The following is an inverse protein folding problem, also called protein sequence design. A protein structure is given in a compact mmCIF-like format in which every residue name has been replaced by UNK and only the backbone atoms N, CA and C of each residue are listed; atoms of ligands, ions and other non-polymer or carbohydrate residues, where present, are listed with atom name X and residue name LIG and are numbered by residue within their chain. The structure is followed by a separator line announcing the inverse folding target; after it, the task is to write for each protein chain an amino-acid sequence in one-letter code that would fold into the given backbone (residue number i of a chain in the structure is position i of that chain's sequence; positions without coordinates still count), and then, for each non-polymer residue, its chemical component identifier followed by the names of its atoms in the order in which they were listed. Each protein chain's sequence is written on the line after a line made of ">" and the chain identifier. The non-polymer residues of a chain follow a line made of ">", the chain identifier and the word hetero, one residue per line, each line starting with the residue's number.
data_IF_690168032046
#
_entry.id   IF_690168032046
#
_cell.length_a   1.000
_cell.length_b   1.000
_cell.length_c   1.000
_cell.angle_alpha   90.00
_cell.angle_beta   90.00
_cell.angle_gamma   90.00
#
_symmetry.space_group_name_H-M   'P 1'
#
loop_
_entity.id
_entity.type
_entity.pdbx_description
1 polymer ?
#
# COMPACT_ATOMS: atom_id res chain seq x y z
N UNK A 1 8.69 4.22 -13.67
CA UNK A 1 7.34 4.46 -14.05
C UNK A 1 7.35 3.22 -12.65
N UNK A 2 6.09 3.44 -11.98
CA UNK A 2 6.11 2.64 -10.66
C UNK A 2 4.81 1.52 -11.11
N UNK A 3 4.60 0.64 -11.04
CA UNK A 3 3.33 -0.38 -11.79
C UNK A 3 3.15 -1.12 -10.26
N UNK A 4 1.26 -0.72 -10.20
CA UNK A 4 1.02 -1.82 -9.00
C UNK A 4 0.05 -2.48 -9.43
N UNK A 5 0.21 -3.52 -8.94
CA UNK A 5 -0.89 -4.48 -9.02
C UNK A 5 -1.62 -4.71 -7.44
N UNK A 6 -3.46 -4.80 -7.29
CA UNK A 6 -3.95 -4.69 -6.23
C UNK A 6 -5.49 -4.69 -6.66
N UNK A 7 -6.18 -4.68 -5.15
CA UNK A 7 -7.35 -4.71 -4.95
C UNK A 7 -8.26 -3.00 -5.60
N UNK A 8 -9.23 -3.00 -5.97
CA UNK A 8 -9.51 -1.62 -6.09
C UNK A 8 -10.96 -1.67 -6.07
N UNK A 9 -11.32 -0.62 -5.04
CA UNK A 9 -12.75 -1.43 -4.74
C UNK A 9 -13.99 0.30 -4.25
N UNK A 10 -14.96 -0.38 -4.13
CA UNK A 10 -15.69 0.61 -3.43
C UNK A 10 -16.30 0.27 -2.03
N UNK A 11 -15.47 1.13 -0.92
CA UNK A 11 -15.32 0.94 0.64
C UNK A 11 -16.37 1.64 0.78
N UNK A 12 -16.96 0.84 1.80
CA UNK A 12 -17.88 1.47 3.18
C UNK A 12 -17.17 2.20 4.39
N UNK A 13 -16.83 2.82 5.15
CA UNK A 13 -15.99 3.23 6.16
C UNK A 13 -17.12 3.76 7.04
N UNK A 14 -17.26 3.53 8.15
CA UNK A 14 -18.17 3.48 9.29
C UNK A 14 -16.78 4.00 10.66
N UNK A 15 -17.21 5.24 10.94
CA UNK A 15 -16.13 5.62 12.32
C UNK A 15 -17.00 6.43 13.21
N UNK A 16 -16.81 5.99 14.45
CA UNK A 16 -17.65 6.81 15.53
C UNK A 16 -17.94 7.83 15.13
N UNK A 17 -17.97 8.72 14.46
CA UNK A 17 -18.59 10.17 13.85
C UNK A 17 -19.08 10.30 12.51
N UNK A 18 -18.53 9.68 11.58
CA UNK A 18 -19.65 9.41 10.09
C UNK A 18 -19.52 7.87 9.51
N UNK A 19 -20.24 7.68 8.80
CA UNK A 19 -20.22 6.85 8.41
C UNK A 19 -20.28 7.35 6.35
N UNK A 20 -19.63 6.48 5.54
CA UNK A 20 -19.09 6.99 4.05
C UNK A 20 -19.42 5.71 3.62
N UNK A 21 -20.40 5.51 2.53
CA UNK A 21 -20.84 4.46 1.61
C UNK A 21 -20.26 4.37 0.70
N UNK A 22 -19.52 3.58 -0.32
CA UNK A 22 -19.70 2.98 -1.85
C UNK A 22 -18.34 3.99 -2.25
N UNK A 23 -17.43 4.54 -0.72
CA UNK A 23 -16.34 5.38 -1.46
C UNK A 23 -15.20 4.88 -2.06
N UNK A 24 -14.85 5.51 -3.36
CA UNK A 24 -13.57 4.79 -4.12
C UNK A 24 -11.98 4.44 -2.86
N UNK A 25 -11.95 3.20 -2.89
CA UNK A 25 -11.17 2.46 -2.14
C UNK A 25 -9.83 1.66 -3.13
N UNK A 26 -9.38 0.23 -2.17
CA UNK A 26 -8.65 -0.38 -2.26
C UNK A 26 -7.03 0.11 -2.52
N UNK A 27 -6.24 -1.15 -2.23
CA UNK A 27 -4.91 -0.94 -2.31
C UNK A 27 -4.51 -0.21 -3.44
N UNK A 28 -4.42 -1.00 -4.64
CA UNK A 28 -4.04 -0.56 -5.74
C UNK A 28 -4.47 1.18 -6.14
N UNK A 29 -5.57 1.49 -5.88
CA UNK A 29 -5.98 3.12 -5.58
C UNK A 29 -5.04 3.99 -5.24
N UNK A 30 -4.99 3.46 -3.58
CA UNK A 30 -4.30 4.60 -2.54
C UNK A 30 -2.74 4.58 -3.10
N UNK A 31 -2.02 3.02 -3.58
CA UNK A 31 -0.76 2.95 -3.77
C UNK A 31 -0.28 4.24 -4.74
N UNK A 32 -1.22 3.64 -5.93
CA UNK A 32 -0.96 4.38 -6.96
C UNK A 32 -0.81 5.96 -7.16
N UNK A 33 -2.39 6.42 -6.44
CA UNK A 33 -1.91 7.99 -6.42
C UNK A 33 -1.15 8.36 -5.66
N UNK A 34 -0.98 7.57 -4.61
CA UNK A 34 0.54 8.28 -3.67
C UNK A 34 1.72 8.29 -4.39
N UNK A 35 2.19 7.15 -4.47
CA UNK A 35 3.15 7.11 -5.72
C UNK A 35 3.20 7.93 -6.91
N UNK A 36 1.76 8.41 -7.51
CA UNK A 36 2.31 9.46 -8.49
C UNK A 36 2.56 10.85 -8.44
N UNK A 37 2.84 11.22 -7.04
CA UNK A 37 3.99 12.49 -6.58
C UNK A 37 4.89 12.75 -7.41
N UNK A 38 5.29 11.54 -7.30
CA UNK A 38 6.87 11.05 -7.34
C UNK A 38 7.65 10.44 -8.67
N UNK A 39 6.85 9.80 -8.97
CA UNK A 39 7.39 9.23 -10.55
C UNK A 39 5.75 8.91 -11.10
N UNK A 40 5.69 9.03 -12.67
CA UNK A 40 4.37 7.94 -13.18
C UNK A 40 4.31 7.09 -12.50
N UNK A 41 2.96 7.02 -11.79
CA UNK A 41 2.45 5.30 -12.00
C UNK A 41 1.28 5.19 -12.42
N UNK A 42 0.90 3.77 -12.26
CA UNK A 42 -0.20 2.81 -13.51
C UNK A 42 -0.77 2.01 -12.64
N UNK A 43 -1.34 1.19 -12.25
CA UNK A 43 -2.62 0.55 -12.11
C UNK A 43 -2.71 -0.84 -12.86
N UNK A 44 -2.97 -1.73 -11.99
CA UNK A 44 -3.13 -3.09 -12.47
C UNK A 44 -4.61 -3.70 -11.71
N UNK A 45 -5.40 -3.94 -12.14
CA UNK A 45 -6.81 -4.55 -10.98
C UNK A 45 -8.09 -4.56 -12.02
N UNK A 46 -9.23 -5.00 -11.04
CA UNK A 46 -10.43 -5.32 -11.84
C UNK A 46 -11.31 -4.18 -10.89
N UNK A 47 -12.40 -4.20 -12.29
CA UNK A 47 -13.87 -3.23 -11.31
C UNK A 47 -14.71 -3.94 -12.21
N UNK A 48 -15.73 -3.86 -11.17
CA UNK A 48 -17.02 -4.56 -12.10
C UNK A 48 -18.03 -3.61 -12.61
N UNK A 49 -19.22 -4.04 -13.04
CA UNK A 49 -19.86 -2.95 -13.92
C UNK A 49 -20.82 -2.12 -13.06
N UNK A 50 -20.92 -1.86 -11.92
CA UNK A 50 -21.38 -0.86 -10.91
C UNK A 50 -19.95 -0.02 -10.59
N UNK A 51 -19.17 0.06 -10.86
CA UNK A 51 -17.94 1.42 -10.69
C UNK A 51 -18.60 2.21 -11.39
N UNK A 52 -18.48 3.44 -10.75
CA UNK A 52 -18.81 4.71 -11.26
C UNK A 52 -17.83 5.71 -12.10
N UNK A 53 -18.15 5.66 -13.25
CA UNK A 53 -17.71 6.40 -14.27
C UNK A 53 -16.93 7.55 -13.98
N UNK A 54 -17.46 8.06 -12.84
CA UNK A 54 -16.65 9.28 -12.20
C UNK A 54 -15.30 9.02 -11.80
N UNK A 55 -15.08 7.72 -10.92
CA UNK A 55 -14.20 7.22 -10.48
C UNK A 55 -13.51 6.78 -11.21
N UNK A 56 -13.44 6.13 -12.72
CA UNK A 56 -12.99 5.74 -13.83
C UNK A 56 -11.91 7.16 -14.27
N UNK A 57 -12.99 7.88 -14.75
CA UNK A 57 -12.17 9.58 -15.29
C UNK A 57 -11.13 9.67 -14.19
N UNK A 58 -11.29 9.99 -12.92
CA UNK A 58 -10.63 10.59 -11.82
C UNK A 58 -9.04 9.91 -12.18
N UNK A 59 -9.52 8.75 -11.96
CA UNK A 59 -7.94 7.55 -12.21
C UNK A 59 -7.24 7.58 -13.72
N UNK A 60 -8.10 7.85 -14.32
CA UNK A 60 -7.36 8.19 -15.60
C UNK A 60 -6.87 9.52 -15.78
N UNK A 61 -6.94 10.45 -14.81
CA UNK A 61 -6.50 11.61 -15.03
C UNK A 61 -5.29 11.68 -14.42
N UNK A 62 -5.14 10.71 -12.72
CA UNK A 62 -3.70 11.00 -12.44
C UNK A 62 -2.99 9.77 -12.58
N UNK A 63 -3.21 8.72 -13.19
CA UNK A 63 -2.12 7.38 -13.24
C UNK A 63 -2.80 6.73 -13.94
N UNK A 64 -1.83 6.00 -15.05
CA UNK A 64 -1.44 4.95 -15.77
C UNK A 64 -2.95 3.64 -15.73
N UNK A 65 -4.37 3.71 -16.17
CA UNK A 65 -4.83 2.73 -16.43
C UNK A 65 -5.39 1.71 -17.41
N UNK A 66 -4.42 1.74 -18.19
CA UNK A 66 -4.42 0.26 -19.13
C UNK A 66 -4.58 -0.82 -18.53
N UNK A 67 -4.46 -1.27 -17.50
CA UNK A 67 -4.56 -2.26 -16.97
C UNK A 67 -5.47 -2.41 -15.94
N UNK A 68 -6.64 -1.46 -15.41
CA UNK A 68 -7.79 -1.61 -15.36
C UNK A 68 -8.90 -2.13 -16.24
N UNK A 69 -9.22 -3.19 -15.89
CA UNK A 69 -10.14 -4.28 -16.23
C UNK A 69 -11.72 -4.04 -15.87
N UNK A 70 -12.56 -3.89 -16.66
CA UNK A 70 -14.14 -3.88 -16.35
C UNK A 70 -14.62 -5.22 -16.53
N UNK A 71 -15.36 -5.91 -15.77
CA UNK A 71 -15.78 -6.96 -15.61
C UNK A 71 -17.39 -6.54 -15.92
N UNK A 72 -18.36 -7.04 -17.15
CA UNK A 72 -19.17 -6.56 -17.55
C UNK A 72 -20.67 -6.99 -16.27
N UNK A 73 -20.38 -8.33 -15.22
CA UNK A 73 -21.53 -9.05 -14.84
C UNK A 73 -20.70 -9.11 -13.27
N UNK A 74 -20.19 -8.99 -13.18
CA UNK A 74 -19.59 -8.86 -11.39
C UNK A 74 -19.74 -7.62 -10.89
N UNK A 75 -19.76 -7.85 -9.46
CA UNK A 75 -19.90 -6.31 -8.94
C UNK A 75 -18.15 -6.23 -8.65
N UNK A 76 -18.05 -4.89 -8.21
CA UNK A 76 -16.65 -4.12 -7.77
C UNK A 76 -16.18 -4.75 -6.32
N UNK A 77 -15.42 -5.27 -5.97
CA UNK A 77 -15.04 -5.40 -4.68
C UNK A 77 -15.34 -4.73 -3.91
N UNK A 78 -15.97 -5.03 -2.58
CA UNK A 78 -16.44 -3.91 -1.59
C UNK A 78 -16.21 -4.28 -0.28
N UNK A 79 -16.03 -3.83 0.43
CA UNK A 79 -15.08 -3.69 1.96
C UNK A 79 -15.76 -2.97 2.75
N UNK A 80 -17.00 -3.30 3.75
CA UNK A 80 -17.20 -2.66 5.04
C UNK A 80 -16.35 -3.12 5.99
N UNK A 81 -16.00 -1.70 6.77
CA UNK A 81 -15.24 -1.36 8.06
C UNK A 81 -15.79 -0.88 9.07
N UNK A 82 -15.91 -0.77 10.21
CA UNK A 82 -16.02 0.10 11.39
C UNK A 82 -14.67 0.33 12.30
N UNK A 83 -14.63 1.58 12.65
CA UNK A 83 -13.38 1.81 13.49
C UNK A 83 -14.27 1.87 15.29
N UNK A 84 -13.52 1.58 16.12
CA UNK A 84 -13.81 2.20 17.68
C UNK A 84 -13.00 2.90 18.01
N UNK A 85 -13.59 3.79 18.93
CA UNK A 85 -13.55 5.34 19.10
C UNK A 85 -12.18 6.06 19.13
N UNK A 86 -11.25 5.37 19.11
CA UNK A 86 -9.71 5.94 19.02
C UNK A 86 -9.30 5.84 17.98
N UNK A 87 -9.99 5.49 16.26
CA UNK A 87 -9.90 4.98 15.33
C UNK A 87 -8.74 3.80 15.35
N UNK A 88 -7.99 3.25 16.47
CA UNK A 88 -6.97 2.17 16.34
C UNK A 88 -6.77 0.98 16.02
N UNK A 89 -8.67 0.61 16.39
CA UNK A 89 -8.76 -0.90 15.68
C UNK A 89 -9.74 -0.74 14.58
N UNK A 90 -9.57 -1.66 13.62
CA UNK A 90 -10.57 -2.10 12.21
C UNK A 90 -11.55 -3.20 12.70
N UNK A 91 -12.25 -3.22 12.60
CA UNK A 91 -13.55 -4.56 12.59
C UNK A 91 -14.09 -4.46 11.05
N UNK A 92 -13.70 -5.65 10.55
CA UNK A 92 -14.75 -6.19 9.62
C UNK A 92 -15.58 -6.53 9.09
N UNK A 93 -16.32 -6.03 8.82
CA UNK A 93 -18.39 -5.89 9.14
C UNK A 93 -18.70 -6.93 7.75
N UNK A 94 -18.31 -6.85 6.55
CA UNK A 94 -18.39 -7.23 5.22
C UNK A 94 -17.16 -7.38 4.28
N UNK A 95 -16.98 -8.21 3.58
CA UNK A 95 -16.17 -8.62 2.38
C UNK A 95 -17.25 -9.09 1.54
N UNK A 96 -17.12 -8.56 0.30
CA UNK A 96 -17.53 -9.13 -1.10
C UNK A 96 -16.51 -9.29 -1.80
N UNK A 97 -15.41 -10.28 -2.88
CA UNK A 97 -14.37 -10.58 -3.24
C UNK A 97 -15.12 -10.13 -4.98
N UNK A 98 -16.41 -10.77 -4.98
CA UNK A 98 -17.11 -10.38 -6.46
C UNK A 98 -15.89 -10.35 -7.81
N UNK A 99 -15.41 -9.26 -8.24
CA UNK A 99 -14.81 -9.46 -9.44
C UNK A 99 -13.51 -9.89 -9.00
N UNK A 100 -12.76 -9.96 -8.05
CA UNK A 100 -11.71 -10.26 -7.37
C UNK A 100 -11.55 -11.84 -7.40
N UNK A 101 -12.59 -12.89 -7.45
CA UNK A 101 -12.95 -14.26 -6.94
C UNK A 101 -11.34 -15.12 -7.97
N UNK A 102 -12.23 -14.96 -9.23
CA UNK A 102 -11.71 -15.34 -10.31
C UNK A 102 -11.47 -14.42 -11.48
N UNK A 103 -10.80 -13.40 -11.02
CA UNK A 103 -9.66 -13.02 -11.92
C UNK A 103 -8.24 -13.16 -12.75
N UNK A 104 -8.08 -13.23 -13.54
CA UNK A 104 -6.77 -14.04 -14.06
C UNK A 104 -5.88 -12.67 -14.72
N UNK A 105 -5.39 -11.65 -13.87
CA UNK A 105 -4.43 -10.82 -14.12
C UNK A 105 -3.37 -10.91 -15.25
N UNK A 106 -3.79 -9.71 -15.86
CA UNK A 106 -2.76 -9.51 -17.47
C UNK A 106 -2.33 -7.87 -17.00
N UNK A 107 -1.23 -8.20 -17.61
CA UNK A 107 0.09 -7.21 -17.96
C UNK A 107 0.06 -6.77 -19.06
N UNK A 108 -0.74 -5.46 -19.39
CA UNK A 108 -0.59 -4.71 -20.71
C UNK A 108 1.07 -4.59 -21.14
N UNK A 109 1.00 -4.82 -22.38
CA UNK A 109 2.51 -5.02 -23.56
C UNK A 109 2.96 -3.59 -22.76
N UNK A 110 2.70 -2.29 -22.80
CA UNK A 110 3.39 -1.01 -21.99
C UNK A 110 3.92 -1.11 -20.76
N UNK A 111 3.13 -2.29 -19.80
CA UNK A 111 3.82 -2.62 -18.47
C UNK A 111 4.33 -3.54 -18.34
N UNK A 112 4.96 -4.48 -19.20
CA UNK A 112 5.22 -5.80 -19.22
C UNK A 112 6.87 -5.39 -18.91
N UNK A 113 7.72 -4.34 -19.31
CA UNK A 113 9.15 -4.04 -18.73
C UNK A 113 9.15 -2.99 -17.55
N UNK A 114 8.24 -3.16 -16.78
CA UNK A 114 8.44 -2.00 -15.80
C UNK A 114 9.34 -2.61 -14.57
N UNK A 115 10.37 -1.78 -14.38
CA UNK A 115 11.39 -2.17 -13.64
C UNK A 115 10.67 -1.95 -11.95
N UNK A 116 10.02 -1.65 -12.01
CA UNK A 116 9.20 -1.35 -10.08
C UNK A 116 7.82 -1.62 -10.13
N UNK A 117 7.43 -2.64 -9.23
CA UNK A 117 6.35 -3.28 -9.55
C UNK A 117 6.28 -3.14 -7.83
N UNK A 118 4.86 -2.92 -7.83
CA UNK A 118 4.38 -2.90 -6.54
C UNK A 118 2.65 -3.94 -6.33
N UNK A 119 2.96 -5.35 -5.57
CA UNK A 119 1.78 -6.28 -5.32
C UNK A 119 0.87 -5.61 -3.81
N UNK A 120 0.29 -4.46 -4.42
CA UNK A 120 -0.88 -4.42 -3.22
C UNK A 120 -1.44 -5.70 -2.47
N UNK A 121 -2.44 -5.72 -1.83
CA UNK A 121 -3.05 -5.90 -0.68
C UNK A 121 -4.30 -6.86 -1.95
N UNK A 122 -3.77 -7.79 -2.33
CA UNK A 122 -5.06 -8.95 -3.32
C UNK A 122 -4.61 -10.46 -2.76
N UNK A 123 -5.28 -11.15 -3.82
CA UNK A 123 -5.32 -12.76 -3.59
C UNK A 123 -3.91 -12.77 -3.41
N UNK A 124 -2.74 -13.44 -3.20
CA UNK A 124 -1.16 -13.85 -2.94
C UNK A 124 -1.05 -14.80 -4.28
N UNK A 125 -2.09 -15.80 -4.71
CA UNK A 125 -1.98 -16.74 -5.79
C UNK A 125 -2.33 -15.55 -6.98
N UNK A 126 -3.10 -14.74 -7.06
CA UNK A 126 -2.91 -13.39 -8.64
C UNK A 126 -1.69 -13.28 -8.52
N UNK A 127 -1.64 -12.48 -6.95
CA UNK A 127 -0.21 -11.58 -7.12
C UNK A 127 1.13 -12.52 -8.05
N UNK A 128 1.39 -13.74 -7.16
CA UNK A 128 2.58 -14.76 -7.79
C UNK A 128 2.21 -15.08 -9.31
N UNK A 129 1.13 -15.04 -9.93
CA UNK A 129 0.58 -15.31 -11.32
C UNK A 129 1.12 -14.46 -11.76
N UNK A 130 0.94 -12.57 -11.75
CA UNK A 130 1.03 -11.62 -12.02
C UNK A 130 2.35 -11.18 -12.37
N UNK A 131 3.65 -11.43 -11.26
CA UNK A 131 4.45 -11.40 -11.27
C UNK A 131 5.36 -12.23 -12.14
N UNK A 132 5.10 -12.85 -12.52
CA UNK A 132 5.44 -13.99 -13.36
C UNK A 132 5.78 -13.35 -15.45
N UNK A 133 4.80 -12.60 -15.34
CA UNK A 133 4.23 -11.50 -16.37
C UNK A 133 4.91 -10.52 -16.91
N UNK A 134 5.76 -9.86 -16.01
CA UNK A 134 6.87 -8.76 -15.78
C UNK A 134 8.33 -9.47 -15.93
N UNK A 135 8.72 -8.83 -17.15
CA UNK A 135 10.13 -9.11 -17.83
C UNK A 135 11.26 -8.44 -16.36
N UNK A 136 11.49 -9.38 -15.86
CA UNK A 136 12.60 -9.01 -14.80
C UNK A 136 12.60 -7.59 -14.10
N UNK A 137 11.64 -7.29 -13.17
CA UNK A 137 11.84 -6.31 -12.35
C UNK A 137 13.19 -6.02 -11.28
N UNK A 138 13.42 -4.60 -11.68
CA UNK A 138 14.81 -4.58 -10.40
C UNK A 138 14.28 -4.20 -9.28
N UNK A 139 13.13 -4.01 -8.84
CA UNK A 139 12.48 -4.51 -7.24
C UNK A 139 11.09 -4.44 -7.31
N UNK A 140 10.58 -5.41 -6.18
CA UNK A 140 9.15 -6.22 -6.25
C UNK A 140 9.47 -5.93 -4.89
N UNK A 141 8.27 -5.08 -4.45
CA UNK A 141 7.89 -4.82 -2.71
C UNK A 141 5.90 -5.74 -2.79
N UNK A 142 5.90 -6.16 -2.05
CA UNK A 142 4.15 -6.59 -1.13
C UNK A 142 3.92 -6.58 -0.07
N UNK A 143 2.52 -6.41 -0.37
CA UNK A 143 1.80 -6.11 0.71
C UNK A 143 1.10 -7.41 0.83
N UNK A 144 -0.08 -7.74 2.43
CA UNK A 144 -0.76 -8.48 2.62
C UNK A 144 -1.43 -7.82 3.61
N UNK A 145 -2.82 -8.44 3.70
CA UNK A 145 -3.64 -8.05 4.85
C UNK A 145 -4.20 -9.81 6.20
N UNK A 146 -4.65 -9.33 6.78
CA UNK A 146 -5.24 -10.51 8.07
C UNK A 146 -6.10 -11.68 7.04
N UNK A 147 -6.71 -10.52 6.35
CA UNK A 147 -7.82 -11.68 5.50
C UNK A 147 -6.69 -13.09 4.82
N UNK A 148 -6.06 -12.79 4.18
CA UNK A 148 -5.04 -13.50 3.36
C UNK A 148 -4.40 -14.53 4.25
N UNK A 149 -3.73 -13.44 5.31
CA UNK A 149 -2.60 -14.45 5.93
C UNK A 149 -3.44 -15.94 6.99
N UNK A 150 -5.15 -15.65 6.79
CA UNK A 150 -5.57 -16.33 7.70
C UNK A 150 -6.13 -17.37 6.90
N UNK A 151 -6.67 -17.29 5.46
CA UNK A 151 -6.97 -18.25 4.83
C UNK A 151 -6.12 -18.69 3.62
N UNK A 152 -4.56 -17.94 3.01
CA UNK A 152 -4.04 -18.50 2.55
C UNK A 152 -2.51 -18.46 3.00
N UNK A 153 -1.91 -18.53 4.33
CA UNK A 153 -0.79 -18.17 4.67
C UNK A 153 0.54 -19.13 3.82
N UNK A 154 0.53 -19.99 3.57
CA UNK A 154 1.22 -20.49 2.77
C UNK A 154 1.64 -19.54 1.47
N UNK A 155 0.67 -19.02 0.35
CA UNK A 155 0.55 -18.32 -0.43
C UNK A 155 1.43 -17.26 -0.39
N UNK A 156 0.87 -16.77 1.07
CA UNK A 156 1.64 -14.92 1.46
C UNK A 156 3.31 -15.57 1.59
N UNK A 157 3.20 -16.19 2.45
CA UNK A 157 4.86 -16.60 2.21
C UNK A 157 5.58 -16.33 0.95
N UNK A 158 4.63 -17.29 0.25
CA UNK A 158 5.51 -17.95 -1.22
C UNK A 158 5.50 -16.75 -2.01
N UNK A 159 4.50 -15.48 -1.61
CA UNK A 159 4.49 -14.49 -2.47
C UNK A 159 5.81 -13.50 -1.90
N UNK A 160 6.08 -13.42 -0.66
CA UNK A 160 7.50 -12.89 0.08
C UNK A 160 8.59 -13.16 -0.12
N UNK A 161 8.56 -14.53 -0.40
CA UNK A 161 10.00 -15.30 -0.86
C UNK A 161 10.39 -14.77 -2.55
N UNK A 162 9.17 -14.61 -3.26
CA UNK A 162 9.72 -13.84 -4.71
C UNK A 162 9.70 -12.30 -4.64
N UNK A 163 9.85 -11.38 -3.77
CA UNK A 163 9.73 -9.99 -3.97
C UNK A 163 10.99 -9.89 -3.12
N UNK A 164 11.16 -8.51 -3.11
CA UNK A 164 12.60 -8.15 -2.85
C UNK A 164 12.43 -6.90 -1.46
N UNK A 165 10.79 -7.11 -1.02
CA UNK A 165 11.00 -5.94 0.06
C UNK A 165 9.40 -6.32 0.49
N UNK A 166 8.86 -6.44 1.58
CA UNK A 166 7.74 -6.74 2.46
C UNK A 166 7.35 -5.58 3.43
N UNK A 167 6.20 -5.10 2.50
CA UNK A 167 5.54 -3.75 4.10
C UNK A 167 4.01 -4.59 4.51
N UNK A 168 4.58 -4.10 5.51
CA UNK A 168 2.92 -5.06 6.66
C UNK A 168 3.13 -4.39 7.77
N UNK A 169 1.87 -4.61 7.85
CA UNK A 169 1.59 -3.64 9.63
C UNK A 169 2.22 -4.74 10.97
N UNK A 170 2.21 -4.59 12.12
CA UNK A 170 2.49 -4.79 13.24
C UNK A 170 1.44 -6.13 13.92
N UNK A 171 0.34 -6.18 13.59
CA UNK A 171 -0.80 -7.10 13.58
C UNK A 171 -0.65 -7.60 12.99
N UNK A 172 -0.57 -7.80 11.51
CA UNK A 172 -0.40 -8.77 10.59
C UNK A 172 1.06 -9.28 10.75
N UNK A 173 2.18 -9.33 10.87
CA UNK A 173 3.66 -9.80 11.09
C UNK A 173 3.58 -10.51 12.71
N UNK A 174 2.78 -10.09 13.63
CA UNK A 174 2.75 -11.08 14.92
C UNK A 174 1.68 -12.38 13.98
N UNK A 175 0.74 -11.87 13.48
CA UNK A 175 -0.51 -13.46 13.07
C UNK A 175 0.45 -13.95 12.18
N UNK A 176 1.13 -13.41 11.01
CA UNK A 176 1.47 -14.20 10.27
C UNK A 176 3.40 -15.18 10.55
N UNK A 177 3.58 -14.30 11.81
CA UNK A 177 5.06 -14.53 12.63
C UNK A 177 4.81 -15.99 13.59
N UNK A 178 3.48 -15.42 14.00
CA UNK A 178 2.87 -15.92 15.46
C UNK A 178 3.50 -15.81 16.57
N UNK A 179 3.96 -14.87 16.47
CA UNK A 179 5.05 -13.92 17.59
C UNK A 179 4.63 -12.75 18.11
N UNK A 180 4.89 -12.57 19.40
CA UNK A 180 4.35 -11.16 20.26
C UNK A 180 5.05 -9.96 19.35
N UNK A 181 6.90 -10.46 19.60
CA UNK A 181 7.74 -9.62 19.17
C UNK A 181 8.07 -9.35 17.93
N UNK A 182 7.79 -7.81 17.48
CA UNK A 182 7.85 -7.70 16.08
C UNK A 182 9.29 -7.31 15.47
N UNK A 183 10.55 -7.51 16.64
CA UNK A 183 11.55 -7.75 15.91
C UNK A 183 12.08 -9.23 15.58
N UNK A 184 11.65 -10.19 16.32
CA UNK A 184 11.77 -11.03 15.55
C UNK A 184 10.73 -11.62 14.77
N UNK A 185 9.45 -10.97 14.60
CA UNK A 185 8.85 -11.06 13.63
C UNK A 185 9.64 -10.48 11.71
N UNK A 186 10.15 -9.20 12.38
CA UNK A 186 10.70 -8.76 10.83
C UNK A 186 11.98 -9.72 10.63
N UNK A 187 13.13 -9.92 11.64
CA UNK A 187 14.06 -10.98 11.39
C UNK A 187 13.26 -12.47 10.25
N UNK A 188 12.30 -12.81 10.88
CA UNK A 188 11.67 -14.57 10.64
C UNK A 188 11.27 -13.82 8.99
N UNK A 189 10.84 -12.67 8.93
CA UNK A 189 10.08 -12.19 7.32
C UNK A 189 11.64 -12.10 6.39
N UNK A 190 12.42 -11.62 6.86
CA UNK A 190 13.78 -10.83 6.36
C UNK A 190 14.24 -12.88 6.06
N UNK A 191 14.15 -13.65 6.91
CA UNK A 191 14.75 -15.24 6.73
C UNK A 191 14.23 -16.08 5.93
N UNK A 192 12.66 -15.61 4.89
CA UNK A 192 12.08 -16.20 3.70
C UNK A 192 12.59 -15.72 2.68
N UNK A 193 13.48 -14.42 2.39
CA UNK A 193 13.97 -14.48 1.37
C UNK A 193 13.96 -12.62 0.84
N UNK A 194 12.92 -11.82 1.27
CA UNK A 194 12.88 -10.22 1.20
C UNK A 194 14.45 -9.75 1.87
N UNK A 195 15.01 -8.73 0.86
CA UNK A 195 16.23 -7.88 1.21
C UNK A 195 15.61 -7.01 2.29
N UNK A 196 14.44 -6.80 2.65
CA UNK A 196 13.98 -5.90 3.59
C UNK A 196 12.70 -6.14 4.23
N UNK A 197 12.28 -5.66 5.16
CA UNK A 197 11.18 -5.39 5.85
C UNK A 197 10.58 -3.94 5.98
N UNK A 198 9.16 -3.34 6.17
CA UNK A 198 8.56 -2.29 6.97
C UNK A 198 7.76 -3.37 7.65
N UNK A 199 8.00 -2.84 8.60
CA UNK A 199 6.98 -2.78 9.68
C UNK A 199 5.99 -1.73 10.40
N UNK A 200 4.80 -1.63 9.78
CA UNK A 200 4.04 -0.12 10.01
C UNK A 200 3.58 -0.07 11.33
N UNK A 201 3.11 1.12 12.15
CA UNK A 201 2.65 0.90 13.78
C UNK A 201 2.11 1.72 13.79
N UNK A 202 1.55 2.27 12.62
CA UNK A 202 0.03 3.04 12.94
C UNK A 202 0.74 4.85 13.43
N UNK A 203 0.30 5.45 14.61
CA UNK A 203 0.91 6.77 14.81
C UNK A 203 2.36 6.58 15.25
N UNK A 204 2.81 5.63 15.76
CA UNK A 204 4.25 4.99 16.18
C UNK A 204 5.00 4.94 15.32
N UNK A 205 4.57 5.12 13.73
CA UNK A 205 5.85 4.83 12.43
C UNK A 205 5.85 3.59 12.17
N UNK A 206 7.56 3.26 11.97
CA UNK A 206 7.77 2.14 11.30
C UNK A 206 8.81 1.62 11.82
N UNK A 207 9.00 0.36 11.76
CA UNK A 207 10.23 -0.16 11.98
C UNK A 207 10.24 -0.87 10.60
N UNK A 208 12.24 -0.28 10.46
CA UNK A 208 12.64 -1.08 8.86
C UNK A 208 13.55 -1.87 9.04
N UNK A 209 13.99 -3.17 8.19
CA UNK A 209 14.57 -4.25 8.46
C UNK A 209 15.41 -4.58 7.49
N UNK A 210 16.65 -4.44 7.53
CA UNK A 210 17.50 -5.10 6.32
C UNK A 210 18.82 -5.68 6.87
N UNK A 211 19.50 -6.51 6.32
CA UNK A 211 20.98 -7.24 6.65
C UNK A 211 20.28 -7.49 7.94
N UNK A 212 21.38 -7.41 8.92
CA UNK A 212 21.25 -7.23 10.58
C UNK A 212 20.59 -5.99 11.45
N UNK A 213 20.46 -5.08 10.30
CA UNK A 213 20.20 -4.08 11.23
C UNK A 213 18.19 -3.82 11.36
N UNK A 214 17.97 -2.89 12.45
CA UNK A 214 16.88 -2.32 12.62
C UNK A 214 16.65 -1.09 12.93
N UNK A 215 16.28 -0.18 12.44
CA UNK A 215 15.84 1.33 12.37
C UNK A 215 14.15 1.79 12.62
N UNK A 216 14.39 2.05 13.81
CA UNK A 216 12.94 2.92 13.79
C UNK A 216 12.71 3.89 13.68
N UNK A 217 12.02 4.51 12.87
CA UNK A 217 11.49 5.68 12.15
C UNK A 217 10.11 6.13 13.13
N UNK A 218 10.14 7.39 13.70
CA UNK A 218 8.75 7.82 14.83
C UNK A 218 7.32 8.32 13.27
N UNK A 219 6.50 8.52 14.00
CA UNK A 219 4.80 8.56 12.55
C UNK A 219 5.12 9.64 13.27
N UNK A 220 4.66 10.75 11.90
CA UNK A 220 4.28 12.25 11.89
C UNK A 220 3.13 12.46 12.76
N UNK A 221 3.24 13.33 13.66
CA UNK A 221 1.91 13.45 14.73
C UNK A 221 0.91 14.13 13.28
N UNK A 222 -0.35 13.59 13.54
CA UNK A 222 -1.15 14.17 13.43
C UNK A 222 -2.62 14.37 14.09
N UNK A 223 -3.56 15.41 14.37
CA UNK A 223 -4.05 15.98 15.29
C UNK A 223 -5.33 15.40 14.78
N UNK A 224 -6.27 15.27 13.75
CA UNK A 224 -7.19 15.41 13.22
C UNK A 224 -6.84 14.21 11.68
N UNK A 225 -7.65 13.12 12.55
CA UNK A 225 -7.96 11.44 11.74
C UNK A 225 -9.62 11.45 11.79
N UNK A 226 -9.97 11.26 10.49
CA UNK A 226 -11.03 10.93 9.83
C UNK A 226 -11.21 9.89 9.56
N UNK A 227 -10.45 9.09 8.77
CA UNK A 227 -10.65 7.43 8.26
C UNK A 227 -8.81 6.98 7.70
N UNK A 228 -9.01 6.05 8.70
CA UNK A 228 -7.53 5.22 9.06
C UNK A 228 -6.93 4.31 7.68
N UNK A 229 -8.46 4.24 7.07
CA UNK A 229 -8.31 3.66 5.48
C UNK A 229 -7.77 3.64 4.67
N UNK A 230 -6.31 2.99 4.22
CA UNK A 230 -5.75 3.66 3.24
C UNK A 230 -4.70 4.22 3.82
N UNK A 231 -4.78 4.24 4.91
CA UNK A 231 -3.49 4.77 5.15
C UNK A 231 -2.00 3.77 4.58
N UNK A 232 -2.05 2.61 5.62
CA UNK A 232 -0.93 1.95 4.70
C UNK A 232 -0.29 1.54 3.25
N UNK A 233 -1.33 1.95 2.43
CA UNK A 233 -1.07 1.43 0.92
C UNK A 233 -0.49 2.85 0.29
N UNK A 234 -1.26 3.95 0.83
CA UNK A 234 -0.69 5.43 0.57
C UNK A 234 1.21 5.10 1.09
N UNK A 235 1.21 5.17 2.62
CA UNK A 235 2.58 4.90 2.66
C UNK A 235 3.80 4.02 2.03
N UNK A 236 2.85 3.09 1.61
CA UNK A 236 3.34 2.30 0.52
C UNK A 236 3.51 2.71 -1.03
N UNK A 237 2.73 3.73 -1.55
CA UNK A 237 3.07 4.28 -2.72
C UNK A 237 3.79 5.25 -2.59
N UNK A 238 3.91 6.41 -1.50
CA UNK A 238 4.65 7.25 -1.14
C UNK A 238 6.83 6.75 -1.06
N UNK A 239 6.37 5.74 0.01
CA UNK A 239 7.92 5.07 -0.17
C UNK A 239 8.29 5.09 -1.25
N UNK A 240 7.93 3.63 -2.05
CA UNK A 240 7.73 3.44 -3.05
C UNK A 240 8.41 4.39 -4.13
N UNK A 241 7.22 5.51 -4.67
CA UNK A 241 7.59 6.64 -5.32
C UNK A 241 8.65 7.82 -4.88
N UNK A 242 8.77 7.62 -3.90
CA UNK A 242 9.86 8.48 -3.44
C UNK A 242 11.27 7.62 -3.62
N UNK A 243 11.92 6.11 -3.39
CA UNK A 243 12.21 5.49 -3.88
C UNK A 243 12.83 5.04 -4.70
N UNK A 244 11.91 5.24 -5.76
CA UNK A 244 12.09 4.86 -7.60
C UNK A 244 12.12 6.54 -8.34
N UNK A 245 11.98 7.57 -7.48
CA UNK A 245 12.39 8.93 -7.78
C UNK A 245 13.98 8.67 -8.00
N UNK A 246 14.29 8.18 -7.09
CA UNK A 246 16.46 8.71 -6.60
C UNK A 246 16.78 7.50 -6.48
N UNK A 247 16.25 6.03 -7.24
CA UNK A 247 16.68 4.69 -7.33
C UNK A 247 17.89 4.79 -7.99
N UNK A 248 19.02 3.58 -6.76
CA UNK A 248 20.15 3.33 -6.95
C UNK A 248 20.13 1.92 -7.21
N UNK A 249 20.75 0.98 -8.24
CA UNK A 249 20.85 -0.31 -7.66
C UNK A 249 21.12 -0.93 -6.30
N UNK A 250 21.73 -0.38 -5.25
CA UNK A 250 22.39 -1.16 -4.10
C UNK A 250 21.83 0.44 -3.05
N UNK A 251 20.55 0.60 -3.11
CA UNK A 251 19.67 1.45 -2.37
C UNK A 251 19.82 1.11 -1.04
N UNK A 252 19.67 0.18 -0.67
CA UNK A 252 20.05 -0.50 1.00
C UNK A 252 21.19 -0.35 1.57
N UNK A 253 22.00 -0.06 0.98
CA UNK A 253 23.54 0.62 1.26
C UNK A 253 23.73 1.86 1.41
N UNK A 254 22.19 2.77 0.89
CA UNK A 254 22.05 4.53 1.17
C UNK A 254 21.09 4.59 2.44
N UNK A 255 21.78 4.43 3.37
CA UNK A 255 20.25 4.38 4.39
C UNK A 255 19.85 5.36 4.78
N UNK A 256 20.49 6.64 4.23
CA UNK A 256 19.72 8.25 4.35
C UNK A 256 18.35 8.32 3.16
N UNK A 257 18.61 7.63 1.80
CA UNK A 257 17.76 7.65 0.77
C UNK A 257 16.45 6.60 1.40
N UNK A 258 16.81 5.54 2.10
CA UNK A 258 15.80 4.82 2.64
C UNK A 258 14.80 5.18 3.67
N UNK A 259 15.67 6.20 4.89
CA UNK A 259 14.89 6.70 5.78
C UNK A 259 13.97 8.10 4.99
N UNK A 260 14.49 8.73 4.09
CA UNK A 260 14.18 9.39 3.23
C UNK A 260 12.51 8.96 2.55
N UNK A 261 12.49 8.39 1.79
CA UNK A 261 11.56 7.08 1.22
C UNK A 261 10.70 6.50 2.52
N UNK A 262 11.00 6.46 3.17
CA UNK A 262 9.82 5.95 4.66
C UNK A 262 9.56 7.71 5.00
N UNK A 263 10.40 8.53 5.24
CA UNK A 263 9.68 10.25 5.71
C UNK A 263 8.35 10.21 4.90
N UNK A 264 8.77 9.97 3.20
CA UNK A 264 7.43 10.09 2.33
C UNK A 264 6.50 9.52 2.07
N UNK A 265 6.88 8.06 2.90
CA UNK A 265 5.91 7.04 2.91
C UNK A 265 5.07 7.41 4.27
N UNK A 266 5.51 7.80 5.26
CA UNK A 266 4.37 8.23 6.57
C UNK A 266 3.90 9.51 6.19
N UNK A 267 4.07 10.67 5.15
CA UNK A 267 3.63 11.55 4.70
C UNK A 267 2.48 11.63 3.80
N UNK A 268 2.44 10.44 3.29
CA UNK A 268 1.65 10.08 2.30
C UNK A 268 0.25 9.82 3.45
N UNK A 269 0.80 8.32 4.15
CA UNK A 269 -0.37 7.93 4.84
C UNK A 269 -1.24 8.83 5.43
N UNK A 270 -0.40 9.81 6.50
CA UNK A 270 -1.03 10.58 6.83
C UNK A 270 -1.81 11.37 6.05
N UNK A 271 -1.49 12.31 5.10
CA UNK A 271 -2.52 12.63 4.29
C UNK A 271 -3.98 11.52 4.00
N UNK A 272 -3.56 10.23 3.55
CA UNK A 272 -4.78 9.51 3.42
C UNK A 272 -5.90 9.74 4.94
N UNK A 273 -5.71 9.69 5.92
CA UNK A 273 -6.04 9.59 6.57
C UNK A 273 -7.34 11.09 6.81
N UNK A 274 -6.60 12.01 6.62
CA UNK A 274 -7.11 13.66 6.90
C UNK A 274 -8.58 13.80 6.40
N UNK A 275 -9.14 12.60 5.83
CA UNK A 275 -10.59 12.93 4.75
C UNK A 275 -10.60 11.12 4.54
N UNK A 276 -12.14 11.22 3.96
CA UNK A 276 -12.58 9.81 3.84
C UNK A 276 -12.11 9.15 2.02
N UNK A 277 -11.98 8.28 2.05
CA UNK A 277 -11.19 7.70 1.13
C UNK A 277 -10.08 8.16 0.35
N UNK A 278 -10.55 8.82 -0.79
CA UNK A 278 -9.15 8.92 -1.56
C UNK A 278 -9.20 11.01 -1.95
N UNK A 279 -9.83 11.51 -1.31
CA UNK A 279 -10.47 12.77 -0.99
C UNK A 279 -8.88 13.34 -1.09
N UNK A 280 -8.44 13.28 0.23
CA UNK A 280 -7.13 13.92 0.17
C UNK A 280 -6.44 14.18 -0.69
N UNK A 281 -6.39 12.90 -0.82
CA UNK A 281 -4.77 12.65 -1.82
C UNK A 281 -5.52 13.19 -3.54
N UNK A 282 -6.49 13.08 -4.11
CA UNK A 282 -6.88 14.15 -5.32
C UNK A 282 -6.82 15.61 -4.75
N UNK A 283 -6.66 16.39 -3.70
CA UNK A 283 -6.62 17.90 -3.76
C UNK A 283 -5.41 18.41 -2.71
N UNK A 284 -4.54 17.55 -2.55
CA UNK A 284 -3.10 18.13 -1.92
C UNK A 284 -2.30 18.15 -3.87
N UNK A 285 -1.17 18.51 -3.68
CA UNK A 285 0.00 18.85 -4.69
C UNK A 285 1.58 18.59 -3.91
N UNK A 286 2.46 18.78 -4.76
CA UNK A 286 3.61 18.38 -4.54
C UNK A 286 4.32 19.58 -3.21
N UNK A 287 3.86 20.50 -3.47
CA UNK A 287 3.86 21.94 -2.08
C UNK A 287 3.17 21.45 -0.61
N UNK A 288 2.30 20.61 -0.47
CA UNK A 288 2.03 20.69 0.46
C UNK A 288 2.82 19.23 1.57
N UNK A 289 3.14 18.26 0.30
CA UNK A 289 4.00 17.40 0.67
C UNK A 289 5.46 17.81 0.95
N UNK A 290 5.74 18.69 0.43
CA UNK A 290 7.03 18.91 0.41
C UNK A 290 7.16 19.78 2.08
N UNK A 291 6.25 20.83 2.17
CA UNK A 291 6.15 21.74 3.40
C UNK A 291 5.81 20.84 4.47
N UNK A 292 5.05 19.54 4.77
CA UNK A 292 4.96 18.46 5.67
C UNK A 292 6.22 17.80 5.78
N UNK A 293 6.96 17.63 4.84
CA UNK A 293 8.57 16.97 4.75
C UNK A 293 9.35 17.77 5.60
N UNK A 294 9.17 19.12 5.38
CA UNK A 294 10.03 20.28 6.41
C UNK A 294 9.98 20.30 7.55
N UNK A 295 8.43 20.20 8.13
CA UNK A 295 7.95 19.96 9.62
C UNK A 295 8.71 18.87 10.12
N UNK A 296 8.29 17.68 9.34
CA UNK A 296 8.54 16.92 9.47
C UNK A 296 10.36 16.19 10.04
N UNK A 297 10.93 16.52 9.44
CA UNK A 297 12.30 16.65 9.47
C UNK A 297 12.90 17.74 11.03
N UNK A 298 12.02 18.93 10.95
CA UNK A 298 11.88 20.10 12.16
C UNK A 298 11.94 18.91 13.57
N UNK A 299 10.77 18.39 13.51
CA UNK A 299 10.35 16.94 14.80
C UNK A 299 11.06 16.13 15.22
N UNK A 300 12.05 15.64 13.71
CA UNK A 300 13.39 14.37 14.00
C UNK A 300 14.29 15.11 14.06
N UNK A 301 14.76 16.34 14.30
CA UNK A 301 16.02 17.00 14.58
C UNK A 301 16.21 16.93 15.87
N UNK A 302 17.44 16.71 16.18
CA UNK A 302 17.67 16.11 17.73
C UNK A 302 18.88 17.48 18.06
N UNK A 303 18.90 18.71 17.58
CA UNK A 303 19.46 20.55 17.43
C UNK A 303 21.18 19.90 16.70
#
# INVERSE_FOLDING_TARGET
>A
MLTVFGSIALDTTRTPFQTKERILGGAATYASLSGSFFVPASLIGIVGYDFPQSYQTLLENKVGTKGLIKHAEKKTFFYDSSFDYDLSHRTTNKTELNVIEDFEPMVPMEYANSKFVYLANNDPDQNLKILKKFDRPELVVCDTIEYWIREKKNSVISMMEKTHGVIINDQEARLLCNLPNLIKCGKQILSWGPSFVIIKKGEHGVLFFCNDDVFPIPGYPIEDIVDPTGAGDSFAGGFMGYLISKYQKNFLDNVDLVKESILFGNIMGTFAIEDFGINKLVNIGINDIMERNKRYRNLLSLG
#
